data_IF_364310021111
#
_entry.id   IF_364310021111
#
_cell.length_a   1.000
_cell.length_b   1.000
_cell.length_c   1.000
_cell.angle_alpha   90.00
_cell.angle_beta   90.00
_cell.angle_gamma   90.00
#
_symmetry.space_group_name_H-M   'P 1'
#
loop_
_entity.id
_entity.type
_entity.pdbx_description
1 polymer ?
#
# COMPACT_ATOMS: atom_id res chain seq x y z
N UNK A 1 -5.39 51.05 0.39
CA UNK A 1 -5.44 49.08 -0.28
C UNK A 1 -5.43 48.32 1.07
N UNK A 2 -6.71 47.64 0.58
CA UNK A 2 -6.81 46.22 1.82
C UNK A 2 -6.32 44.85 1.35
N UNK A 3 -5.64 44.56 2.44
CA UNK A 3 -4.54 43.14 1.79
C UNK A 3 -5.47 42.51 3.41
N UNK A 4 -5.65 40.82 2.62
CA UNK A 4 -6.66 39.88 3.68
C UNK A 4 -5.53 38.96 3.40
N UNK A 5 -5.16 38.81 4.48
CA UNK A 5 -4.43 37.45 5.48
C UNK A 5 -5.37 36.19 5.99
N UNK A 6 -5.34 35.02 5.32
CA UNK A 6 -6.03 34.05 6.04
C UNK A 6 -5.42 33.13 6.29
N UNK A 7 -5.46 32.61 7.65
CA UNK A 7 -4.44 31.82 8.64
C UNK A 7 -5.33 30.87 9.11
N UNK A 8 -4.82 29.51 8.39
CA UNK A 8 -5.89 28.12 8.68
C UNK A 8 -5.09 27.30 9.39
N UNK A 9 -5.32 26.05 10.23
CA UNK A 9 -4.90 25.46 10.95
C UNK A 9 -3.79 24.56 9.81
N UNK A 10 -2.27 24.57 10.11
CA UNK A 10 -1.62 23.70 8.95
C UNK A 10 -1.74 22.41 8.30
N UNK A 11 -2.95 21.74 9.27
CA UNK A 11 -2.94 20.40 8.44
C UNK A 11 -3.55 20.53 7.23
N UNK A 12 -4.93 21.73 7.42
CA UNK A 12 -5.40 21.72 6.11
C UNK A 12 -4.86 22.15 4.97
N UNK A 13 -3.37 22.68 4.75
CA UNK A 13 -2.43 22.69 3.85
C UNK A 13 -2.22 21.24 2.86
N UNK A 14 -3.02 20.59 3.76
CA UNK A 14 -2.11 18.87 3.40
C UNK A 14 -3.45 18.74 2.29
N UNK A 15 -4.89 19.46 2.09
CA UNK A 15 -5.90 18.56 2.10
C UNK A 15 -6.26 19.37 0.38
N UNK A 16 -6.44 18.55 -0.71
CA UNK A 16 -6.61 19.28 -1.95
C UNK A 16 -7.12 20.59 -2.24
N UNK A 17 -6.59 20.88 -3.29
CA UNK A 17 -6.99 22.47 -3.78
C UNK A 17 -8.53 22.13 -3.46
N UNK A 18 -9.23 21.39 -4.20
CA UNK A 18 -10.63 21.80 -4.62
C UNK A 18 -11.61 20.77 -3.31
N UNK A 19 -11.02 21.03 -1.77
CA UNK A 19 -11.97 20.68 -1.04
C UNK A 19 -12.77 21.38 -0.55
N UNK A 20 -13.94 21.06 -0.02
CA UNK A 20 -14.97 21.58 -0.48
C UNK A 20 -14.45 22.96 1.52
N UNK A 21 -13.61 22.51 2.16
CA UNK A 21 -13.62 23.15 3.28
C UNK A 21 -13.01 24.57 2.74
N UNK A 22 -12.05 24.65 1.68
CA UNK A 22 -10.77 25.33 1.61
C UNK A 22 -11.82 26.44 0.35
N UNK A 23 -12.61 25.36 -0.65
CA UNK A 23 -13.21 26.05 -1.40
C UNK A 23 -14.48 27.05 -0.69
N UNK A 24 -15.57 26.45 0.08
CA UNK A 24 -16.27 27.78 0.76
C UNK A 24 -15.44 28.53 1.49
N UNK A 25 -14.57 28.77 2.38
CA UNK A 25 -13.81 29.85 2.78
C UNK A 25 -13.11 30.83 1.69
N UNK A 26 -12.89 30.16 0.71
CA UNK A 26 -12.46 31.09 -0.56
C UNK A 26 -13.51 31.85 -0.83
N UNK A 27 -14.68 31.20 -1.57
CA UNK A 27 -15.59 32.28 -1.93
C UNK A 27 -16.37 32.78 -1.22
N UNK A 28 -16.50 33.03 0.06
CA UNK A 28 -16.60 33.62 1.07
C UNK A 28 -15.86 34.94 0.92
N UNK A 29 -14.54 35.12 1.14
CA UNK A 29 -13.46 35.55 0.78
C UNK A 29 -13.90 36.53 -0.36
N UNK A 30 -13.86 35.82 -1.76
CA UNK A 30 -13.91 36.64 -2.89
C UNK A 30 -15.08 37.54 -2.97
N UNK A 31 -16.48 36.71 -2.71
CA UNK A 31 -18.18 37.52 -2.52
C UNK A 31 -17.80 38.99 -1.45
N UNK A 32 -17.49 38.68 -0.38
CA UNK A 32 -17.37 40.18 -0.10
C UNK A 32 -16.18 40.74 -0.34
N UNK A 33 -14.90 40.56 -0.77
CA UNK A 33 -14.31 41.31 -1.42
C UNK A 33 -14.60 42.01 -2.61
N UNK A 34 -15.85 41.89 -3.57
CA UNK A 34 -16.65 42.27 -4.65
C UNK A 34 -17.78 43.61 -3.67
N UNK A 35 -18.10 43.38 -2.41
CA UNK A 35 -18.80 44.57 -2.04
C UNK A 35 -18.46 45.18 -0.57
N UNK A 36 -16.86 45.60 -1.01
CA UNK A 36 -16.48 46.41 -0.16
C UNK A 36 -16.60 47.84 -0.04
N UNK A 37 -17.78 48.26 -0.81
CA UNK A 37 -18.34 49.77 -0.70
C UNK A 37 -18.95 49.67 0.41
N UNK A 38 -19.75 48.84 0.88
CA UNK A 38 -20.54 48.63 2.03
C UNK A 38 -19.83 48.89 3.81
N UNK A 39 -20.67 49.81 4.21
CA UNK A 39 -19.86 49.99 5.76
C UNK A 39 -20.37 48.62 6.43
N UNK A 40 -19.23 48.07 7.05
CA UNK A 40 -19.09 46.75 7.77
C UNK A 40 -18.80 45.24 7.01
N UNK A 41 -18.42 45.38 5.51
CA UNK A 41 -17.80 44.11 4.80
C UNK A 41 -16.84 43.52 5.73
N UNK A 42 -15.99 43.88 6.18
CA UNK A 42 -15.01 43.42 7.06
C UNK A 42 -15.69 42.59 8.53
N UNK A 43 -17.10 43.27 9.02
CA UNK A 43 -17.27 41.84 9.79
C UNK A 43 -18.23 41.07 9.58
N UNK A 44 -19.22 41.29 8.16
CA UNK A 44 -19.57 40.24 7.63
C UNK A 44 -19.14 39.10 7.00
N UNK A 45 -17.17 39.25 6.59
CA UNK A 45 -16.61 38.30 6.65
C UNK A 45 -16.40 37.26 7.52
N UNK A 46 -16.08 38.17 9.01
CA UNK A 46 -16.25 37.19 10.00
C UNK A 46 -16.92 36.58 10.39
N UNK A 47 -18.67 37.27 10.43
CA UNK A 47 -19.58 36.64 10.48
C UNK A 47 -19.90 35.31 9.77
N UNK A 48 -19.67 35.25 8.66
CA UNK A 48 -19.99 33.79 7.34
C UNK A 48 -18.97 33.18 7.66
N UNK A 49 -17.49 33.36 8.21
CA UNK A 49 -16.45 32.27 8.60
C UNK A 49 -17.18 31.93 10.16
N UNK A 50 -17.42 32.38 10.69
CA UNK A 50 -18.32 31.84 11.91
C UNK A 50 -19.25 30.54 11.91
N UNK A 51 -20.08 31.35 10.87
CA UNK A 51 -21.13 30.21 10.60
C UNK A 51 -21.10 28.79 10.05
N UNK A 52 -19.57 28.81 9.75
CA UNK A 52 -19.71 27.20 9.04
C UNK A 52 -19.53 26.38 10.27
N UNK A 53 -19.85 25.13 9.56
CA UNK A 53 -20.65 24.29 10.79
C UNK A 53 -18.77 23.35 10.97
N UNK A 54 -17.78 23.47 10.52
CA UNK A 54 -16.84 23.18 10.34
C UNK A 54 -15.81 23.99 11.37
N UNK A 55 -15.70 25.48 11.34
CA UNK A 55 -15.35 26.27 11.92
C UNK A 55 -15.72 26.68 13.40
N UNK A 56 -14.57 26.22 14.24
CA UNK A 56 -14.27 26.53 15.63
C UNK A 56 -14.58 28.45 16.55
N UNK A 57 -13.22 28.75 15.34
CA UNK A 57 -13.43 30.16 16.25
C UNK A 57 -12.60 30.85 14.82
N UNK A 58 -12.97 32.23 14.98
CA UNK A 58 -12.52 33.32 13.95
C UNK A 58 -12.27 34.50 14.69
N UNK A 59 -10.80 34.80 14.62
CA UNK A 59 -9.99 35.53 15.46
C UNK A 59 -9.89 36.87 14.51
N UNK A 60 -10.35 38.40 14.04
CA UNK A 60 -9.95 38.88 13.58
C UNK A 60 -8.86 40.44 14.06
N UNK A 61 -7.78 40.38 13.29
CA UNK A 61 -6.61 41.00 13.82
C UNK A 61 -6.72 42.15 12.46
N UNK A 62 -6.74 43.55 12.77
CA UNK A 62 -6.33 44.40 11.91
C UNK A 62 -5.14 45.13 12.15
N UNK A 63 -4.32 45.55 10.99
CA UNK A 63 -2.94 46.59 11.26
C UNK A 63 -2.69 47.34 9.91
N UNK A 64 -1.77 48.27 10.15
CA UNK A 64 -1.10 48.85 9.48
C UNK A 64 -2.03 50.33 9.50
N UNK A 65 -2.23 51.14 8.11
CA UNK A 65 -2.37 52.38 8.38
C UNK A 65 -3.00 52.79 7.33
N UNK A 66 -4.24 53.62 7.51
CA UNK A 66 -5.20 54.51 7.16
C UNK A 66 -5.10 54.03 5.32
N UNK A 67 -3.81 54.75 5.16
CA UNK A 67 -3.47 54.20 2.97
C UNK A 67 -3.18 52.53 2.96
N UNK A 68 -2.34 51.57 3.84
CA UNK A 68 -2.80 50.29 4.04
C UNK A 68 -2.45 49.28 5.06
N UNK A 69 -4.12 48.85 4.91
CA UNK A 69 -4.79 48.08 6.19
C UNK A 69 -4.65 46.53 5.85
N UNK A 70 -4.13 46.25 6.81
CA UNK A 70 -4.30 44.08 6.38
C UNK A 70 -5.11 43.89 7.86
N UNK A 71 -6.05 43.36 7.32
CA UNK A 71 -7.22 42.32 8.01
C UNK A 71 -6.30 40.79 7.83
N UNK A 72 -5.93 40.30 8.84
CA UNK A 72 -5.70 38.56 9.40
C UNK A 72 -6.72 38.45 9.74
N UNK A 73 -7.36 37.16 9.49
CA UNK A 73 -8.17 36.31 10.04
C UNK A 73 -7.12 35.32 10.15
N UNK A 74 -7.32 34.60 11.84
CA UNK A 74 -7.45 33.12 12.30
C UNK A 74 -8.05 32.26 12.68
N UNK A 75 -8.53 31.62 11.14
CA UNK A 75 -9.59 30.52 11.58
C UNK A 75 -8.95 29.24 12.03
N UNK A 76 -9.68 29.01 13.90
CA UNK A 76 -9.56 27.77 14.01
C UNK A 76 -10.44 26.70 13.45
N UNK A 77 -10.29 25.88 12.94
CA UNK A 77 -11.09 24.51 12.88
C UNK A 77 -11.66 23.48 13.76
N UNK A 78 -12.85 22.63 14.12
CA UNK A 78 -13.22 21.79 15.16
C UNK A 78 -12.41 20.65 14.50
N UNK A 79 -11.83 19.68 15.85
CA UNK A 79 -11.24 18.94 16.13
C UNK A 79 -11.84 17.29 15.31
N UNK A 80 -12.45 17.63 15.35
CA UNK A 80 -13.54 15.99 14.76
C UNK A 80 -13.31 16.37 12.85
N UNK A 81 -13.15 17.77 12.62
CA UNK A 81 -12.96 17.46 11.19
C UNK A 81 -11.11 17.20 10.72
N UNK A 82 -10.44 17.43 11.72
CA UNK A 82 -9.22 16.93 11.32
C UNK A 82 -9.04 15.72 11.64
N UNK A 83 -9.41 14.93 12.81
CA UNK A 83 -9.67 13.55 12.62
C UNK A 83 -10.72 12.84 11.86
N UNK A 84 -11.37 12.79 11.06
CA UNK A 84 -12.38 12.75 9.98
C UNK A 84 -11.40 12.72 8.61
N UNK A 85 -11.03 14.00 8.82
CA UNK A 85 -9.78 14.08 7.72
C UNK A 85 -8.77 12.67 7.80
N UNK A 86 -8.24 12.67 8.60
CA UNK A 86 -7.13 11.48 9.21
C UNK A 86 -7.90 10.06 8.56
N UNK A 87 -9.16 9.83 9.38
CA UNK A 87 -9.78 8.56 8.78
C UNK A 87 -10.00 8.42 7.48
N UNK A 88 -10.51 9.42 6.66
CA UNK A 88 -10.16 9.26 5.39
C UNK A 88 -8.88 9.08 4.54
N UNK A 89 -8.00 9.87 4.83
CA UNK A 89 -6.86 9.26 4.30
C UNK A 89 -6.46 7.82 4.51
N UNK A 90 -6.47 7.68 6.16
CA UNK A 90 -6.07 6.12 6.49
C UNK A 90 -7.06 5.05 6.40
N UNK A 91 -8.48 5.09 5.78
CA UNK A 91 -9.03 4.73 5.83
C UNK A 91 -9.66 3.35 7.08
N UNK A 92 -9.28 4.32 8.35
CA UNK A 92 -9.17 3.71 9.48
C UNK A 92 -10.21 4.91 10.22
N UNK A 93 -10.88 4.62 11.26
CA UNK A 93 -11.72 5.64 11.83
C UNK A 93 -11.29 5.82 12.65
N UNK A 94 -10.80 7.60 13.47
CA UNK A 94 -9.86 7.86 13.96
C UNK A 94 -10.44 9.20 14.85
N UNK A 95 -11.29 8.65 16.36
CA UNK A 95 -12.28 9.34 16.25
C UNK A 95 -11.85 10.57 17.52
N UNK A 96 -10.40 10.23 17.69
CA UNK A 96 -9.44 11.49 18.28
C UNK A 96 -7.88 10.80 19.44
N UNK A 97 -7.36 11.33 19.63
CA UNK A 97 -5.86 11.40 20.00
C UNK A 97 -5.62 9.44 20.34
N UNK A 98 -6.82 8.92 21.22
CA UNK A 98 -6.13 7.49 21.46
C UNK A 98 -6.37 6.99 20.56
N UNK A 99 -7.31 6.91 19.07
CA UNK A 99 -7.47 6.15 18.13
C UNK A 99 -5.95 6.56 17.37
N UNK A 100 -5.78 7.82 16.63
CA UNK A 100 -4.22 8.21 16.39
C UNK A 100 -3.30 7.30 16.95
N UNK A 101 -2.68 7.90 18.28
CA UNK A 101 -1.82 6.69 18.88
C UNK A 101 -1.13 5.58 19.10
N UNK A 102 -2.77 4.96 18.90
CA UNK A 102 -2.58 3.13 18.60
C UNK A 102 -2.58 2.66 17.29
N UNK A 103 -2.83 3.75 16.31
CA UNK A 103 -3.17 3.32 15.36
C UNK A 103 -1.36 3.79 14.62
N UNK A 104 -0.56 4.75 14.85
CA UNK A 104 0.54 4.83 14.81
C UNK A 104 1.37 3.63 15.65
N UNK A 105 1.53 3.48 17.08
CA UNK A 105 1.81 2.33 17.51
C UNK A 105 1.81 0.83 16.63
N UNK A 106 0.83 0.51 15.95
CA UNK A 106 0.23 -0.28 15.18
C UNK A 106 1.64 -0.19 14.38
N UNK A 107 1.45 0.88 13.21
CA UNK A 107 1.89 1.05 12.02
C UNK A 107 3.37 1.19 11.98
N UNK A 108 3.69 1.84 13.42
CA UNK A 108 4.96 1.73 13.52
C UNK A 108 6.01 -0.07 13.81
N UNK A 109 5.17 -0.93 14.50
CA UNK A 109 5.40 -2.05 14.55
C UNK A 109 5.47 -2.46 12.85
N UNK A 110 4.17 -2.78 12.46
CA UNK A 110 4.23 -3.24 11.09
C UNK A 110 5.31 -2.60 10.43
N UNK A 111 5.75 -1.48 10.34
CA UNK A 111 6.81 -0.68 9.54
C UNK A 111 8.19 -1.36 9.66
N UNK A 112 8.36 -1.90 11.20
CA UNK A 112 9.80 -3.03 11.22
C UNK A 112 9.80 -4.38 11.22
N UNK A 113 8.06 -5.00 10.61
CA UNK A 113 8.31 -6.04 10.02
C UNK A 113 8.38 -6.14 8.37
N UNK A 114 7.80 -4.96 8.31
CA UNK A 114 8.17 -5.13 6.49
C UNK A 114 9.37 -4.82 5.87
N UNK A 115 10.32 -4.54 7.07
CA UNK A 115 11.62 -3.54 6.23
C UNK A 115 12.43 -5.06 6.12
N UNK A 116 12.28 -6.37 6.75
CA UNK A 116 12.91 -7.22 6.37
C UNK A 116 12.02 -7.95 4.68
N UNK A 117 10.55 -7.93 5.16
CA UNK A 117 10.08 -8.53 4.32
C UNK A 117 10.51 -7.91 2.49
N UNK A 118 9.95 -6.39 3.02
CA UNK A 118 10.57 -5.60 1.51
C UNK A 118 12.11 -6.01 0.75
N UNK A 119 13.30 -6.39 1.82
CA UNK A 119 14.31 -6.79 0.75
C UNK A 119 14.48 -7.86 0.69
N UNK A 120 13.86 -8.88 0.96
CA UNK A 120 13.25 -10.32 0.67
C UNK A 120 12.44 -10.60 -0.74
N UNK A 121 11.31 -9.53 -0.72
CA UNK A 121 10.51 -9.02 -2.02
C UNK A 121 11.43 -8.86 -3.21
N UNK A 122 11.86 -8.21 -2.58
CA UNK A 122 13.26 -7.15 -4.01
C UNK A 122 13.82 -8.27 -4.39
N UNK A 123 14.51 -9.02 -3.46
CA UNK A 123 15.91 -10.25 -4.07
C UNK A 123 14.84 -11.34 -4.69
N UNK A 124 13.90 -11.63 -4.40
CA UNK A 124 12.49 -12.33 -5.43
C UNK A 124 12.77 -12.17 -6.76
N UNK A 125 12.08 -10.56 -6.62
CA UNK A 125 12.03 -10.23 -7.96
C UNK A 125 12.95 -10.26 -9.04
N UNK A 126 14.54 -10.11 -8.47
CA UNK A 126 15.60 -10.03 -8.99
C UNK A 126 16.19 -11.05 -9.66
N UNK A 127 16.17 -12.16 -8.16
CA UNK A 127 17.08 -13.16 -8.60
C UNK A 127 16.13 -14.26 -8.72
N UNK A 128 15.03 -14.50 -8.31
CA UNK A 128 14.11 -15.39 -8.11
C UNK A 128 13.89 -15.94 -6.64
N UNK A 129 14.95 -15.40 -6.07
CA UNK A 129 14.84 -16.17 -4.00
C UNK A 129 14.96 -14.98 -3.39
N UNK A 130 14.42 -15.23 -2.46
CA UNK A 130 14.70 -14.51 -1.33
C UNK A 130 14.11 -14.80 0.01
N UNK A 131 15.09 -14.25 1.17
CA UNK A 131 15.24 -14.82 2.33
C UNK A 131 14.97 -13.85 3.62
N UNK A 132 13.76 -14.16 4.37
CA UNK A 132 13.18 -13.42 5.46
C UNK A 132 14.28 -14.16 6.88
N UNK A 133 15.10 -13.08 7.48
CA UNK A 133 15.93 -13.74 8.60
C UNK A 133 15.40 -13.64 10.10
N UNK A 134 15.38 -14.33 10.65
CA UNK A 134 14.40 -14.42 11.92
C UNK A 134 15.02 -13.00 12.56
N UNK A 135 14.31 -12.76 13.49
CA UNK A 135 14.51 -11.56 14.94
C UNK A 135 15.04 -12.33 15.80
N UNK A 136 16.47 -11.61 16.49
CA UNK A 136 17.01 -12.30 17.83
C UNK A 136 16.10 -13.02 18.91
N UNK A 137 14.85 -12.60 18.65
CA UNK A 137 13.73 -12.82 19.81
C UNK A 137 12.80 -14.10 19.10
N UNK A 138 13.53 -14.39 18.10
CA UNK A 138 12.65 -15.39 17.48
C UNK A 138 14.08 -16.80 16.98
N UNK A 139 15.23 -16.47 17.85
CA UNK A 139 16.53 -17.40 17.74
C UNK A 139 15.97 -18.21 19.24
N UNK A 140 16.10 -19.93 19.43
CA UNK A 140 15.88 -20.19 20.34
C UNK A 140 17.11 -20.61 20.62
N UNK A 141 17.47 -20.53 21.78
CA UNK A 141 19.45 -21.40 22.43
C UNK A 141 19.04 -22.51 23.05
N UNK A 142 19.42 -24.08 23.05
CA UNK A 142 19.51 -24.55 23.88
C UNK A 142 20.41 -25.06 24.93
N UNK A 143 20.81 -25.27 25.73
CA UNK A 143 21.60 -25.42 27.13
C UNK A 143 22.79 -25.63 26.63
N UNK A 144 24.13 -24.62 26.56
CA UNK A 144 25.19 -25.38 26.44
C UNK A 144 25.63 -26.93 26.93
N UNK A 145 26.04 -27.72 25.86
CA UNK A 145 26.59 -29.01 26.74
C UNK A 145 28.13 -29.10 26.43
N UNK A 146 28.95 -29.40 27.35
CA UNK A 146 30.47 -29.74 27.62
C UNK A 146 30.33 -31.26 26.64
N UNK A 147 31.35 -31.08 25.49
CA UNK A 147 31.90 -31.68 24.99
C UNK A 147 33.08 -32.30 25.20
N UNK A 148 33.94 -33.46 25.00
CA UNK A 148 34.99 -34.12 24.84
C UNK A 148 35.17 -34.98 23.96
N UNK A 149 37.00 -34.65 23.64
CA UNK A 149 37.54 -35.13 22.02
C UNK A 149 39.23 -35.33 22.34
N UNK A 150 38.94 -36.61 22.82
CA UNK A 150 40.69 -36.89 22.71
C UNK A 150 40.96 -36.60 24.20
N UNK A 151 41.70 -35.36 24.53
CA UNK A 151 42.33 -34.92 25.72
C UNK A 151 41.54 -33.33 25.85
N UNK A 152 40.71 -32.90 24.97
CA UNK A 152 40.68 -31.72 24.68
C UNK A 152 38.62 -31.46 24.87
N UNK A 153 38.35 -30.78 25.84
CA UNK A 153 37.20 -30.24 26.60
C UNK A 153 36.26 -28.82 25.47
N UNK A 154 35.63 -29.18 25.03
CA UNK A 154 34.47 -28.13 24.19
C UNK A 154 33.30 -27.75 24.90
N UNK A 155 32.50 -26.49 24.43
CA UNK A 155 31.46 -26.70 24.92
C UNK A 155 30.50 -26.48 23.22
N UNK A 156 29.80 -27.28 23.20
CA UNK A 156 28.22 -27.25 21.94
C UNK A 156 27.19 -26.63 22.54
N UNK A 157 27.05 -25.47 21.49
CA UNK A 157 26.21 -24.70 21.61
C UNK A 157 25.35 -24.71 20.27
N UNK A 158 24.03 -24.78 20.37
CA UNK A 158 23.31 -25.38 19.59
C UNK A 158 21.65 -23.75 19.48
N UNK A 159 21.45 -23.48 18.55
CA UNK A 159 20.04 -22.56 18.88
C UNK A 159 19.01 -23.05 17.27
N UNK A 160 18.13 -23.07 16.83
CA UNK A 160 17.02 -23.15 16.37
C UNK A 160 16.36 -21.92 16.28
N UNK A 161 16.31 -21.64 15.02
CA UNK A 161 15.67 -20.25 14.46
C UNK A 161 14.79 -20.60 13.14
N UNK A 162 13.38 -19.99 13.00
CA UNK A 162 12.77 -20.46 11.57
C UNK A 162 13.25 -19.59 10.35
N UNK A 163 13.26 -19.82 9.34
CA UNK A 163 13.83 -19.10 8.11
C UNK A 163 12.21 -18.86 7.02
N UNK A 164 11.88 -17.93 6.66
CA UNK A 164 10.74 -17.85 5.65
C UNK A 164 11.91 -17.69 4.24
N UNK A 165 11.40 -18.45 2.89
CA UNK A 165 12.13 -18.62 2.20
C UNK A 165 10.81 -18.44 0.76
N UNK A 166 11.12 -16.97 -0.12
CA UNK A 166 10.19 -16.87 -0.68
C UNK A 166 10.97 -17.20 -2.23
N UNK A 167 10.27 -17.85 -3.43
CA UNK A 167 10.72 -18.38 -4.37
C UNK A 167 9.59 -18.27 -5.77
N UNK A 168 9.87 -17.49 -6.30
CA UNK A 168 9.64 -17.13 -8.12
C UNK A 168 9.30 -18.36 -8.47
N UNK A 169 8.37 -18.42 -8.91
CA UNK A 169 7.78 -19.75 -10.14
C UNK A 169 7.54 -19.13 -11.18
N UNK A 170 7.45 -19.62 -12.31
CA UNK A 170 7.05 -19.30 -13.40
C UNK A 170 6.01 -20.39 -14.38
N UNK A 171 4.90 -19.85 -14.49
CA UNK A 171 3.65 -20.66 -14.71
C UNK A 171 3.71 -20.66 -16.24
N UNK A 172 4.08 -21.84 -17.08
CA UNK A 172 4.01 -21.73 -18.71
C UNK A 172 2.75 -22.00 -19.20
N UNK A 173 1.67 -21.25 -19.16
CA UNK A 173 0.29 -21.96 -19.92
C UNK A 173 -0.35 -21.84 -20.93
N UNK A 174 -0.57 -23.11 -21.80
CA UNK A 174 -0.79 -23.17 -23.55
C UNK A 174 -2.21 -23.67 -23.37
N UNK A 175 -2.93 -23.24 -23.92
CA UNK A 175 -4.20 -23.48 -24.47
C UNK A 175 -4.25 -24.15 -25.56
N UNK A 176 -4.82 -25.02 -26.48
CA UNK A 176 -4.94 -25.36 -27.39
C UNK A 176 -6.40 -25.86 -27.88
N UNK A 177 -7.09 -24.86 -28.13
CA UNK A 177 -8.56 -24.80 -28.81
C UNK A 177 -8.78 -25.62 -29.94
N UNK A 178 -9.77 -26.87 -29.61
CA UNK A 178 -9.85 -27.86 -30.86
C UNK A 178 -10.97 -27.88 -31.58
N UNK A 179 -10.48 -27.07 -32.69
CA UNK A 179 -11.71 -27.09 -33.87
C UNK A 179 -11.68 -27.91 -34.52
N UNK A 180 -12.66 -28.12 -35.47
CA UNK A 180 -13.15 -29.13 -36.32
C UNK A 180 -12.39 -29.71 -38.09
N UNK A 181 -12.05 -28.57 -38.86
CA UNK A 181 -11.93 -28.38 -40.14
C UNK A 181 -10.85 -27.71 -40.01
N UNK A 182 -9.58 -28.07 -41.02
CA UNK A 182 -8.51 -27.14 -41.52
C UNK A 182 -8.53 -25.93 -41.68
N UNK A 183 -9.90 -25.21 -42.57
CA UNK A 183 -10.48 -24.10 -42.90
C UNK A 183 -11.31 -23.12 -41.56
N UNK A 184 -11.58 -24.29 -40.45
CA UNK A 184 -12.09 -23.07 -39.07
C UNK A 184 -10.49 -22.88 -38.58
N UNK A 185 -9.33 -23.64 -38.32
CA UNK A 185 -8.31 -23.38 -37.90
C UNK A 185 -7.96 -22.60 -38.45
N UNK A 186 -7.60 -22.04 -39.53
CA UNK A 186 -7.40 -20.93 -40.28
C UNK A 186 -7.98 -19.93 -39.91
N UNK A 187 -9.44 -19.70 -39.92
CA UNK A 187 -10.39 -19.14 -39.80
C UNK A 187 -9.83 -18.25 -38.36
N UNK A 188 -9.96 -19.12 -37.44
CA UNK A 188 -9.65 -19.24 -36.27
C UNK A 188 -8.91 -18.05 -35.52
N UNK A 189 -7.69 -18.66 -36.30
CA UNK A 189 -6.08 -18.18 -36.32
C UNK A 189 -6.16 -16.73 -36.79
N UNK A 190 -6.73 -16.37 -38.14
CA UNK A 190 -6.85 -15.22 -38.77
C UNK A 190 -7.71 -14.11 -37.73
N UNK A 191 -8.81 -14.94 -36.79
CA UNK A 191 -9.36 -13.68 -36.17
C UNK A 191 -9.15 -13.16 -35.21
N UNK A 192 -7.94 -14.40 -34.32
CA UNK A 192 -7.03 -13.66 -33.15
C UNK A 192 -6.12 -12.72 -33.68
N UNK A 193 -5.42 -12.73 -35.12
CA UNK A 193 -4.13 -11.97 -35.21
C UNK A 193 -5.52 -10.44 -35.36
N UNK A 194 -6.65 -10.36 -36.06
CA UNK A 194 -7.42 -9.58 -36.63
C UNK A 194 -7.67 -8.38 -34.68
N UNK A 195 -7.92 -9.13 -33.70
CA UNK A 195 -8.58 -8.62 -32.90
C UNK A 195 -7.26 -8.31 -31.81
N UNK A 196 -5.97 -8.91 -31.91
CA UNK A 196 -4.59 -8.26 -31.71
C UNK A 196 -4.30 -7.06 -32.05
N UNK A 197 -5.19 -6.30 -33.07
CA UNK A 197 -4.34 -5.15 -33.60
C UNK A 197 -5.33 -4.36 -33.19
N UNK A 198 -6.69 -4.38 -32.62
CA UNK A 198 -7.35 -3.44 -31.47
C UNK A 198 -6.79 -3.20 -30.33
N UNK A 199 -7.75 -2.05 -29.53
CA UNK A 199 -6.68 -1.50 -28.74
C UNK A 199 -7.24 -2.14 -27.33
N UNK A 200 -7.72 -3.19 -27.53
CA UNK A 200 -8.31 -4.25 -26.15
C UNK A 200 -7.31 -5.10 -26.36
N UNK A 201 -6.71 -5.49 -27.19
CA UNK A 201 -5.77 -7.02 -27.54
C UNK A 201 -6.03 -7.98 -27.29
N UNK A 202 -5.53 -8.99 -27.02
CA UNK A 202 -5.90 -10.39 -27.61
C UNK A 202 -6.60 -11.04 -26.04
N UNK A 203 -6.40 -10.55 -25.17
CA UNK A 203 -7.38 -10.72 -23.81
C UNK A 203 -8.77 -10.78 -23.92
N UNK A 204 -9.27 -10.12 -24.52
CA UNK A 204 -11.06 -10.33 -24.56
C UNK A 204 -11.38 -10.45 -26.17
N UNK A 205 -10.76 -10.78 -26.76
CA UNK A 205 -11.03 -12.17 -28.15
C UNK A 205 -11.68 -13.25 -27.49
N UNK A 206 -12.88 -13.93 -27.86
CA UNK A 206 -14.07 -14.57 -27.72
C UNK A 206 -13.80 -15.58 -28.12
N UNK A 207 -13.37 -16.99 -27.63
CA UNK A 207 -12.57 -18.45 -28.45
C UNK A 207 -14.06 -19.29 -27.55
N UNK A 208 -15.09 -19.64 -28.58
CA UNK A 208 -15.79 -20.87 -27.66
C UNK A 208 -16.68 -20.10 -26.71
N UNK A 209 -17.06 -19.00 -26.54
CA UNK A 209 -17.81 -18.31 -25.45
C UNK A 209 -17.25 -17.67 -24.34
N UNK A 210 -15.61 -17.97 -24.32
CA UNK A 210 -15.12 -17.67 -22.90
C UNK A 210 -14.28 -16.70 -23.79
N UNK A 211 -13.15 -15.87 -23.05
CA UNK A 211 -12.22 -15.23 -23.29
C UNK A 211 -11.40 -15.83 -23.51
N UNK A 212 -10.09 -15.47 -24.39
CA UNK A 212 -8.32 -15.70 -24.26
C UNK A 212 -8.00 -15.69 -22.97
N UNK A 213 -8.46 -14.75 -22.05
CA UNK A 213 -8.08 -14.49 -20.77
C UNK A 213 -8.46 -15.45 -19.65
N UNK A 214 -10.03 -15.73 -19.74
CA UNK A 214 -10.97 -16.59 -19.10
C UNK A 214 -9.79 -17.93 -19.44
N UNK A 215 -9.78 -18.59 -20.22
CA UNK A 215 -9.08 -19.83 -20.86
C UNK A 215 -7.82 -19.83 -20.28
N UNK A 216 -6.90 -18.60 -20.25
CA UNK A 216 -5.92 -18.91 -19.50
C UNK A 216 -5.87 -18.72 -18.24
N UNK A 217 -6.64 -18.40 -17.44
CA UNK A 217 -6.46 -18.23 -16.10
C UNK A 217 -7.31 -18.91 -15.70
N UNK A 218 -8.54 -19.86 -15.88
CA UNK A 218 -8.45 -21.30 -16.26
C UNK A 218 -7.51 -22.68 -16.04
N UNK A 219 -6.12 -22.76 -16.98
CA UNK A 219 -5.08 -22.95 -17.42
C UNK A 219 -4.16 -23.11 -16.20
N UNK A 220 -4.06 -21.97 -15.82
CA UNK A 220 -3.26 -21.55 -14.64
C UNK A 220 -3.51 -21.64 -13.25
N UNK A 221 -5.04 -21.53 -13.19
CA UNK A 221 -5.91 -21.82 -12.02
C UNK A 221 -5.79 -23.60 -12.00
N UNK A 222 -5.68 -24.56 -12.73
CA UNK A 222 -5.61 -26.24 -12.74
C UNK A 222 -3.89 -26.43 -12.44
N UNK A 223 -3.26 -25.81 -13.21
CA UNK A 223 -1.37 -25.68 -13.05
C UNK A 223 -1.65 -25.65 -11.20
N UNK A 224 -1.95 -24.27 -10.62
CA UNK A 224 -1.38 -24.22 -9.60
C UNK A 224 -1.97 -25.24 -8.64
N UNK A 225 -3.44 -25.40 -8.74
CA UNK A 225 -4.31 -26.57 -8.00
C UNK A 225 -3.70 -28.05 -7.86
N UNK A 226 -2.89 -28.35 -8.96
CA UNK A 226 -2.06 -29.31 -9.17
C UNK A 226 -0.83 -29.69 -8.16
N UNK A 227 -0.05 -28.27 -7.80
CA UNK A 227 0.62 -28.40 -6.54
C UNK A 227 0.36 -28.54 -5.39
N UNK A 228 -0.30 -29.87 -5.22
CA UNK A 228 -0.90 -30.22 -3.88
C UNK A 228 0.03 -29.68 -2.48
N UNK A 229 -0.77 -29.67 -1.25
CA UNK A 229 -0.03 -29.81 -0.31
C UNK A 229 0.95 -30.31 0.40
N UNK A 230 0.75 -31.73 -0.29
CA UNK A 230 1.95 -32.74 0.08
C UNK A 230 3.41 -32.27 -0.92
N UNK A 231 3.10 -31.98 -1.61
CA UNK A 231 4.02 -31.23 -2.84
C UNK A 231 5.15 -30.10 -1.75
N UNK A 232 4.15 -29.18 -2.20
CA UNK A 232 4.59 -27.86 -0.92
C UNK A 232 5.38 -28.69 0.60
N UNK A 233 5.10 -29.33 1.24
CA UNK A 233 5.30 -29.68 2.24
C UNK A 233 6.94 -30.60 1.69
N UNK A 234 7.07 -31.62 1.01
CA UNK A 234 8.01 -32.43 0.34
C UNK A 234 9.18 -31.12 -0.11
N UNK A 235 8.96 -29.97 -0.33
CA UNK A 235 9.57 -28.51 -0.78
C UNK A 235 10.35 -28.17 0.09
N UNK A 236 9.76 -27.98 1.53
CA UNK A 236 10.02 -27.58 2.88
C UNK A 236 10.61 -28.27 3.26
N UNK A 237 10.33 -29.32 3.31
CA UNK A 237 11.21 -30.42 4.11
C UNK A 237 12.80 -30.53 3.49
N UNK A 238 12.25 -30.53 1.82
CA UNK A 238 14.34 -30.84 0.83
C UNK A 238 14.67 -29.49 1.77
N UNK A 239 14.31 -27.85 1.27
CA UNK A 239 14.82 -26.75 2.03
C UNK A 239 15.55 -27.05 2.85
N UNK A 240 14.58 -27.69 4.43
CA UNK A 240 15.50 -27.61 5.65
C UNK A 240 16.52 -28.22 5.50
N UNK A 241 16.53 -29.43 4.89
CA UNK A 241 17.69 -30.35 5.13
C UNK A 241 18.79 -29.98 4.31
N UNK A 242 18.57 -29.16 3.53
CA UNK A 242 19.62 -28.53 2.80
C UNK A 242 20.03 -27.51 3.37
N UNK A 243 19.59 -26.90 4.55
CA UNK A 243 20.25 -25.96 5.26
C UNK A 243 20.60 -26.74 6.68
N UNK A 244 20.22 -27.79 6.80
CA UNK A 244 20.95 -28.75 8.06
C UNK A 244 22.45 -29.21 7.59
N UNK A 245 22.13 -29.41 6.69
CA UNK A 245 22.94 -30.40 6.07
C UNK A 245 24.16 -30.09 5.14
N UNK A 246 24.93 -28.99 6.14
CA UNK A 246 26.54 -28.34 5.31
C UNK A 246 27.22 -28.27 4.47
N UNK A 247 26.78 -29.39 3.64
CA UNK A 247 27.44 -30.10 2.53
C UNK A 247 26.37 -29.58 1.31
N UNK A 248 28.04 -29.36 0.63
CA UNK A 248 27.78 -28.43 -1.05
C UNK A 248 26.43 -30.19 -1.95
N UNK A 249 26.19 -30.43 -1.23
CA UNK A 249 25.38 -31.62 -1.85
C UNK A 249 24.19 -31.12 -3.05
N UNK A 250 24.03 -31.54 -4.32
CA UNK A 250 22.77 -31.35 -4.92
C UNK A 250 22.19 -32.18 -4.33
N UNK A 251 20.97 -31.62 -4.00
CA UNK A 251 19.57 -32.12 -3.99
C UNK A 251 18.95 -32.97 -5.51
N UNK A 252 18.75 -33.96 -5.47
CA UNK A 252 17.65 -34.30 -6.60
C UNK A 252 16.30 -34.95 -5.83
N UNK A 253 15.42 -33.96 -6.21
CA UNK A 253 13.73 -34.21 -6.04
C UNK A 253 13.51 -34.72 -7.71
N UNK A 254 13.08 -36.20 -7.02
CA UNK A 254 12.15 -37.40 -8.05
C UNK A 254 10.75 -36.84 -7.63
N UNK A 255 10.26 -36.62 -8.70
CA UNK A 255 8.30 -36.34 -9.09
C UNK A 255 8.20 -37.57 -9.19
#
# INVERSE_FOLDING_TARGET
>A
MYQIECYIPKWMETLPQDHEMKQTMIQILQEEMKNTSEENWTERIESRLKSLPFVKTVVREEAGTEEDTILRFQIGVKEEEYYGMLSELSGIPIEGEYQLISLIRELSGLKKEYESVQNALKNVRETGYGVILPGREEIQWEEPVMTHTGSRYGVKMKATSPTIHLIRAEIDTEISPIVGTEGQAEDLIRYIREGAEESEGIWEINVFGKTVEQLMQEGMQTKLNQFSEESQNKIRKVIGRVLDESKNGMICVII
#
